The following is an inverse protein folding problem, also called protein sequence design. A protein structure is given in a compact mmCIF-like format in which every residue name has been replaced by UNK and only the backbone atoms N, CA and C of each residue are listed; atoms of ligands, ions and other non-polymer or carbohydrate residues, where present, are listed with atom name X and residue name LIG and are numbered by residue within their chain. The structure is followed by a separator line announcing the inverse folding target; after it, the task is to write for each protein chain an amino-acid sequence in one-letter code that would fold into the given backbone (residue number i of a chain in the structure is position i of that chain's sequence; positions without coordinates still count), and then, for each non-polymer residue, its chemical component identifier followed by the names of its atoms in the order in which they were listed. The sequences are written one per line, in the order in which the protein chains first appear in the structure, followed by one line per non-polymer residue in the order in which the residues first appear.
data_IF_900581181985
#
_entry.id   IF_900581181985
#
_cell.length_a   1.000
_cell.length_b   1.000
_cell.length_c   1.000
_cell.angle_alpha   90.00
_cell.angle_beta   90.00
_cell.angle_gamma   90.00
#
_symmetry.space_group_name_H-M   'P 1'
#
loop_
_entity.id
_entity.type
_entity.pdbx_description
1 polymer ?
#
# COMPACT_ATOMS: atom_id res chain seq x y z
N UNK A 1 -7.32 11.75 -0.53
CA UNK A 1 -7.75 10.60 -0.76
C UNK A 1 -7.16 10.11 -1.76
N UNK A 2 -5.97 8.94 -1.46
CA UNK A 2 -5.32 8.55 -2.31
C UNK A 2 -5.78 7.09 -2.43
N UNK A 3 -5.60 6.34 -3.93
CA UNK A 3 -6.24 5.01 -3.84
C UNK A 3 -4.58 4.34 -4.83
N UNK A 4 -4.31 3.29 -3.87
CA UNK A 4 -3.81 2.43 -4.13
C UNK A 4 -4.25 0.85 -4.67
N UNK A 5 -4.11 0.53 -6.27
CA UNK A 5 -4.19 -0.71 -6.84
C UNK A 5 -3.19 -1.65 -6.94
N UNK A 6 -2.91 -2.57 -5.98
CA UNK A 6 -1.75 -3.50 -5.98
C UNK A 6 -2.27 -5.09 -6.29
N UNK A 7 -1.72 -4.94 -8.06
CA UNK A 7 -1.86 -6.30 -8.55
C UNK A 7 -0.59 -7.25 -8.04
N UNK A 8 -1.37 -8.60 -7.11
CA UNK A 8 -0.28 -9.34 -6.03
C UNK A 8 0.76 -9.99 -7.07
N UNK A 9 0.69 -10.75 -7.93
CA UNK A 9 1.24 -11.18 -9.10
C UNK A 9 2.57 -12.89 -8.27
N UNK A 10 3.78 -12.49 -8.25
CA UNK A 10 4.64 -13.43 -7.40
C UNK A 10 5.14 -12.77 -6.18
N UNK A 11 4.69 -12.07 -6.16
CA UNK A 11 4.51 -10.78 -4.16
C UNK A 11 3.76 -11.24 -3.44
N UNK A 12 4.03 -11.90 -2.33
CA UNK A 12 3.09 -12.11 -1.39
C UNK A 12 2.31 -10.21 -0.77
N UNK A 13 1.06 -10.31 -1.00
CA UNK A 13 0.54 -8.83 -0.55
C UNK A 13 0.45 -8.29 0.74
N UNK A 14 0.98 -8.98 1.80
CA UNK A 14 1.54 -9.17 3.39
C UNK A 14 2.97 -7.77 3.17
N UNK A 15 3.77 -8.39 2.11
CA UNK A 15 4.96 -8.23 2.07
C UNK A 15 5.16 -6.31 1.34
N UNK A 16 4.17 -6.85 0.37
CA UNK A 16 3.71 -4.97 -0.03
C UNK A 16 2.87 -4.32 0.41
N UNK A 17 1.85 -4.80 1.53
CA UNK A 17 1.52 -3.92 2.48
C UNK A 17 2.41 -3.09 3.40
N UNK A 18 3.27 -4.01 3.74
CA UNK A 18 4.38 -3.53 4.97
C UNK A 18 5.35 -2.69 4.18
N UNK A 19 5.65 -2.46 3.03
CA UNK A 19 6.53 -1.86 2.55
C UNK A 19 5.72 0.13 2.27
N UNK A 20 4.19 -0.58 1.97
CA UNK A 20 3.50 0.91 1.30
C UNK A 20 3.26 1.45 2.99
N UNK A 21 2.98 0.58 4.06
CA UNK A 21 3.35 1.31 5.55
C UNK A 21 4.36 1.95 5.97
N UNK A 22 5.68 1.13 6.01
CA UNK A 22 6.61 2.12 5.89
C UNK A 22 7.13 3.17 5.27
N UNK A 23 6.84 3.44 4.02
CA UNK A 23 6.67 4.31 3.08
C UNK A 23 5.90 5.76 3.17
N UNK A 24 4.77 5.07 3.78
CA UNK A 24 3.81 5.94 3.96
C UNK A 24 4.31 7.32 5.85
N UNK A 25 4.57 6.31 6.79
CA UNK A 25 5.58 6.51 7.75
C UNK A 25 6.67 7.45 7.54
N UNK A 26 7.50 7.24 6.67
CA UNK A 26 8.06 8.56 6.40
C UNK A 26 7.93 9.35 5.61
N UNK A 27 6.86 9.50 4.97
CA UNK A 27 6.39 10.52 3.62
C UNK A 27 5.55 11.37 4.89
N UNK A 28 4.81 11.26 6.13
CA UNK A 28 4.60 12.27 7.37
C UNK A 28 3.03 12.38 7.02
N UNK A 29 2.68 11.79 5.74
CA UNK A 29 0.97 11.85 4.93
C UNK A 29 -0.31 12.04 5.83
N UNK A 30 -0.69 13.32 6.08
CA UNK A 30 -2.17 13.44 6.66
C UNK A 30 -3.18 13.26 6.15
N UNK A 31 -3.08 12.56 4.74
CA UNK A 31 -3.93 12.09 3.56
C UNK A 31 -4.74 10.92 4.10
N UNK A 32 -5.99 10.54 4.26
CA UNK A 32 -6.61 8.97 3.93
C UNK A 32 -5.79 8.51 2.59
N UNK A 33 -5.89 7.52 2.63
CA UNK A 33 -5.08 6.29 1.75
C UNK A 33 -5.46 5.17 1.80
N UNK A 34 -6.53 4.61 0.99
CA UNK A 34 -7.25 3.50 0.94
C UNK A 34 -6.36 2.23 0.06
N UNK A 35 -6.25 1.41 0.51
CA UNK A 35 -5.42 0.38 -0.39
C UNK A 35 -6.31 -1.22 -0.67
N UNK A 36 -6.40 -1.01 -2.35
CA UNK A 36 -7.14 -2.33 -2.67
C UNK A 36 -6.03 -3.22 -3.36
N UNK A 37 -6.46 -4.51 -2.73
CA UNK A 37 -5.44 -5.98 -3.22
C UNK A 37 -6.56 -6.42 -4.18
N UNK A 38 -6.11 -6.53 -5.85
CA UNK A 38 -6.67 -7.35 -6.40
C UNK A 38 -5.57 -8.47 -7.09
N UNK A 39 -6.52 -9.79 -7.08
CA UNK A 39 -5.22 -10.82 -7.48
C UNK A 39 -5.18 -11.65 -9.11
#
# INVERSE_FOLDING_TARGET
MILINILGGIMKCNIIAEVIIKAIQLLDQLEPMQILYSF
#
